data_IF_623424138168
#
_entry.id   IF_623424138168
#
_cell.length_a   1.000
_cell.length_b   1.000
_cell.length_c   1.000
_cell.angle_alpha   90.00
_cell.angle_beta   90.00
_cell.angle_gamma   90.00
#
_symmetry.space_group_name_H-M   'P 1'
#
loop_
_entity.id
_entity.type
_entity.pdbx_description
1 polymer ?
#
# COMPACT_ATOMS: atom_id res chain seq x y z
N UNK A 1 -3.85 9.92 7.52
CA UNK A 1 -3.69 8.83 7.04
C UNK A 1 -2.44 8.10 8.10
N UNK A 2 -2.87 6.45 8.29
CA UNK A 2 -1.67 6.59 9.46
C UNK A 2 -0.15 5.77 9.03
N UNK A 3 -0.68 5.18 7.45
CA UNK A 3 0.35 4.95 6.58
C UNK A 3 2.05 5.86 7.04
N UNK A 4 3.23 5.27 7.24
CA UNK A 4 4.24 6.52 6.66
C UNK A 4 5.16 5.59 5.77
N UNK A 5 6.34 6.47 5.53
CA UNK A 5 6.78 6.72 4.36
C UNK A 5 7.83 5.75 4.96
N UNK A 6 8.06 4.02 4.41
CA UNK A 6 8.93 2.75 4.81
C UNK A 6 8.05 1.94 5.48
N UNK A 7 7.06 1.83 5.60
CA UNK A 7 6.21 0.79 6.44
C UNK A 7 5.64 0.14 4.88
N UNK A 8 5.79 -1.19 5.37
CA UNK A 8 5.59 -2.57 4.69
C UNK A 8 3.70 -2.76 4.43
N UNK A 9 3.40 -2.80 3.58
CA UNK A 9 1.53 -2.47 3.45
C UNK A 9 1.19 -3.97 2.83
N UNK A 10 0.56 -4.52 3.39
CA UNK A 10 -0.46 -5.98 2.75
C UNK A 10 -1.63 -5.52 1.97
N UNK A 11 -1.90 -5.80 0.92
CA UNK A 11 -3.16 -5.15 0.01
C UNK A 11 -4.02 -6.43 0.26
N UNK A 12 -5.01 -6.06 1.05
CA UNK A 12 -6.22 -6.83 1.65
C UNK A 12 -7.41 -7.22 0.13
N UNK A 13 -7.38 -6.29 -0.51
CA UNK A 13 -8.37 -6.06 -1.55
C UNK A 13 -8.81 -7.05 -2.51
N UNK A 14 -9.61 -8.10 -2.90
CA UNK A 14 -9.99 -8.50 -3.91
C UNK A 14 -9.65 -8.86 -4.99
N UNK A 15 -8.54 -7.99 -5.20
CA UNK A 15 -8.24 -7.63 -6.98
C UNK A 15 -6.78 -8.52 -7.06
N UNK A 16 -6.39 -8.12 -8.84
CA UNK A 16 -4.78 -8.43 -8.85
C UNK A 16 -4.05 -8.41 -7.68
N UNK A 17 -4.41 -7.41 -6.90
CA UNK A 17 -3.11 -7.34 -5.65
C UNK A 17 -3.73 -8.00 -4.27
N UNK A 18 -4.57 -8.91 -4.35
CA UNK A 18 -4.39 -9.83 -3.04
C UNK A 18 -3.41 -10.50 -2.70
N UNK A 19 -2.98 -10.43 -0.99
CA UNK A 19 -2.10 -10.68 -0.43
C UNK A 19 -1.15 -9.97 -0.81
N UNK A 20 -0.47 -9.14 -1.85
CA UNK A 20 1.08 -9.04 -2.28
C UNK A 20 0.95 -7.81 -1.02
N UNK A 21 2.33 -7.55 -0.82
CA UNK A 21 3.32 -7.38 -0.56
C UNK A 21 3.72 -6.01 -1.16
N UNK A 22 3.99 -4.59 -0.50
CA UNK A 22 4.04 -3.42 -0.87
C UNK A 22 5.19 -2.74 0.16
N UNK A 23 5.59 -1.61 -0.17
CA UNK A 23 6.86 -0.44 0.53
C UNK A 23 6.24 0.73 0.39
N UNK A 24 5.96 1.54 1.57
CA UNK A 24 5.22 3.03 1.34
C UNK A 24 6.32 3.83 0.59
N UNK A 25 6.74 4.03 -0.42
CA UNK A 25 7.53 4.71 -0.74
C UNK A 25 7.05 6.80 -0.64
N UNK A 26 5.81 6.93 -0.59
CA UNK A 26 5.48 8.18 -0.39
C UNK A 26 4.45 8.63 0.03
N UNK A 27 4.13 9.62 0.92
CA UNK A 27 2.92 10.06 1.88
C UNK A 27 2.51 11.42 1.78
N UNK A 28 1.48 11.72 1.07
CA UNK A 28 0.83 12.83 0.73
C UNK A 28 -0.32 13.05 1.82
N UNK A 29 -0.74 14.11 1.60
CA UNK A 29 -1.61 14.48 2.37
C UNK A 29 -2.91 13.46 2.68
N UNK A 30 -3.61 12.80 1.75
CA UNK A 30 -4.51 12.39 1.51
C UNK A 30 -4.48 10.96 1.02
N UNK A 31 -3.00 11.05 0.30
CA UNK A 31 -2.92 9.37 -0.69
C UNK A 31 -1.51 9.13 0.13
N UNK A 32 -1.35 7.74 -0.41
CA UNK A 32 -0.10 7.24 0.09
C UNK A 32 0.34 6.09 -1.07
N UNK A 33 1.59 6.03 -1.64
CA UNK A 33 2.04 5.15 -2.43
C UNK A 33 2.92 3.74 -1.94
N UNK A 34 2.00 3.13 -2.09
CA UNK A 34 2.54 1.91 -1.74
C UNK A 34 3.17 0.87 -3.21
N UNK A 35 5.02 0.52 -3.49
CA UNK A 35 5.59 0.43 -4.34
C UNK A 35 5.45 -1.41 -4.56
N UNK A 36 4.78 -1.72 -4.94
CA UNK A 36 4.98 -3.65 -4.96
C UNK A 36 5.84 -3.88 -5.73
N UNK A 37 6.86 -4.73 -5.24
CA UNK A 37 8.17 -5.48 -6.12
C UNK A 37 8.04 -6.27 -6.39
N UNK A 38 7.22 -6.91 -6.74
CA UNK A 38 6.65 -8.28 -7.67
C UNK A 38 6.35 -8.23 -8.72
N UNK A 39 7.02 -8.62 -9.88
CA UNK A 39 6.92 -7.89 -10.99
C UNK A 39 5.57 -8.44 -12.00
N UNK A 40 4.68 -7.93 -12.48
CA UNK A 40 5.36 -6.01 -13.01
C UNK A 40 5.70 -5.06 -11.85
N UNK A 41 6.05 -4.30 -11.95
CA UNK A 41 6.50 -3.31 -11.26
C UNK A 41 5.33 -2.66 -11.02
N UNK A 42 4.12 -2.15 -9.86
CA UNK A 42 3.20 -1.79 -9.59
C UNK A 42 3.12 -0.43 -8.53
N UNK A 43 2.69 0.85 -8.54
CA UNK A 43 2.44 1.80 -7.24
C UNK A 43 0.91 1.28 -7.48
N UNK A 44 0.16 1.20 -6.07
CA UNK A 44 -0.76 0.74 -5.23
C UNK A 44 -1.00 2.37 -4.58
N UNK A 45 -2.12 2.66 -4.88
CA UNK A 45 -2.43 4.42 -4.11
C UNK A 45 -3.45 3.87 -3.26
N UNK A 46 -2.97 4.54 -2.09
CA UNK A 46 -3.82 4.18 -1.02
C UNK A 46 -4.70 5.79 -0.71
N UNK A 47 -5.63 5.59 -0.95
CA UNK A 47 -6.87 6.98 -0.44
C UNK A 47 -7.45 6.40 1.08
N UNK A 48 -7.90 7.94 1.36
CA UNK A 48 -8.98 7.56 2.31
C UNK A 48 -10.09 6.54 2.23
N UNK A 49 -10.84 6.53 0.75
CA UNK A 49 -11.61 5.22 0.73
C UNK A 49 -11.50 4.45 0.64
N UNK A 50 -10.35 3.75 0.28
CA UNK A 50 -9.77 2.50 0.04
C UNK A 50 -8.74 2.00 1.13
N UNK A 51 -8.47 2.61 2.25
CA UNK A 51 -7.62 2.50 3.35
C UNK A 51 -7.64 1.05 4.11
N UNK A 52 -8.96 1.05 4.02
CA UNK A 52 -9.08 -0.58 4.77
C UNK A 52 -8.58 -1.80 3.67
N UNK A 53 -8.81 -1.15 2.47
CA UNK A 53 -8.49 -2.53 1.77
C UNK A 53 -6.39 -2.96 1.53
N UNK A 54 -5.96 -2.16 3.21
CA UNK A 54 -4.58 -2.10 3.40
C UNK A 54 -4.53 -2.70 4.51
N UNK A 55 -3.29 -3.18 5.11
CA UNK A 55 -2.80 -4.03 6.45
C UNK A 55 -1.39 -3.31 6.49
N UNK A 56 -1.21 -2.60 7.68
CA UNK A 56 0.42 -2.08 7.73
C UNK A 56 1.01 -3.63 8.64
N UNK A 57 1.86 -4.18 7.95
CA UNK A 57 2.68 -5.35 8.65
C UNK A 57 3.79 -4.90 9.63
N UNK A 58 3.92 -3.64 9.97
CA UNK A 58 5.44 -3.28 10.53
C UNK A 58 6.06 -2.98 9.66
N UNK A 59 7.37 -2.37 10.17
CA UNK A 59 8.78 -2.49 9.71
C UNK A 59 9.82 -3.88 10.12
#
# INVERSE_FOLDING_TARGET
MDIKKGDKVQILDNSQWHQKIGLCTEVGHDIAVVFCVQFPFWRYYVTEENRESVRIIGN
#
